data_IF_535377684070
#
_entry.id   IF_535377684070
#
_cell.length_a   1.000
_cell.length_b   1.000
_cell.length_c   1.000
_cell.angle_alpha   90.00
_cell.angle_beta   90.00
_cell.angle_gamma   90.00
#
_symmetry.space_group_name_H-M   'P 1'
#
loop_
_entity.id
_entity.type
_entity.pdbx_description
1 polymer ?
#
# COMPACT_ATOMS: atom_id res chain seq x y z
N UNK A 1 -31.52 58.55 -24.56
CA UNK A 1 -31.15 57.52 -25.93
C UNK A 1 -29.09 57.77 -25.34
N UNK A 2 -29.02 59.05 -25.74
CA UNK A 2 -27.29 59.33 -25.57
C UNK A 2 -26.93 58.82 -24.33
N UNK A 3 -27.57 59.51 -22.97
CA UNK A 3 -27.13 58.61 -21.65
C UNK A 3 -26.94 57.28 -21.27
N UNK A 4 -27.86 56.40 -21.99
CA UNK A 4 -27.81 55.10 -21.49
C UNK A 4 -26.58 54.47 -22.37
N UNK A 5 -26.81 54.67 -23.73
CA UNK A 5 -25.56 54.60 -24.48
C UNK A 5 -24.01 53.98 -23.92
N UNK A 6 -23.85 55.66 -23.35
CA UNK A 6 -22.23 55.94 -22.61
C UNK A 6 -22.46 55.57 -21.05
N UNK A 7 -23.91 55.22 -20.51
CA UNK A 7 -23.51 54.02 -19.48
C UNK A 7 -22.88 52.78 -19.87
N UNK A 8 -23.53 52.28 -20.52
CA UNK A 8 -22.98 50.94 -21.08
C UNK A 8 -22.09 50.77 -21.54
N UNK A 9 -21.62 51.59 -22.27
CA UNK A 9 -19.99 51.46 -23.12
C UNK A 9 -18.66 51.90 -21.63
N UNK A 10 -19.24 52.56 -20.83
CA UNK A 10 -18.36 52.71 -19.80
C UNK A 10 -18.16 50.89 -18.85
N UNK A 11 -19.48 50.82 -18.60
CA UNK A 11 -19.50 49.96 -18.14
C UNK A 11 -19.05 48.46 -18.53
N UNK A 12 -19.02 48.57 -19.85
CA UNK A 12 -18.60 46.98 -20.78
C UNK A 12 -16.87 47.58 -20.67
N UNK A 13 -15.89 48.95 -20.49
CA UNK A 13 -14.66 49.35 -21.03
C UNK A 13 -14.31 49.29 -19.40
N UNK A 14 -14.93 49.43 -18.34
CA UNK A 14 -14.59 49.27 -16.91
C UNK A 14 -14.08 47.82 -16.61
N UNK A 15 -15.27 46.99 -16.89
CA UNK A 15 -15.49 45.59 -17.01
C UNK A 15 -14.05 44.56 -17.89
N UNK A 16 -14.05 45.46 -19.06
CA UNK A 16 -13.02 44.98 -20.00
C UNK A 16 -11.24 44.98 -19.43
N UNK A 17 -11.33 46.48 -18.55
CA UNK A 17 -10.39 46.74 -18.08
C UNK A 17 -10.28 45.97 -16.47
N UNK A 18 -10.78 45.62 -16.17
CA UNK A 18 -11.36 44.62 -14.70
C UNK A 18 -10.58 43.24 -14.96
N UNK A 19 -11.61 42.85 -16.25
CA UNK A 19 -11.08 41.18 -16.59
C UNK A 19 -9.13 41.22 -17.22
N UNK A 20 -9.03 42.31 -17.93
CA UNK A 20 -7.53 42.78 -18.56
C UNK A 20 -6.32 42.47 -17.28
N UNK A 21 -6.91 43.22 -15.82
CA UNK A 21 -5.99 43.68 -15.47
C UNK A 21 -6.02 42.42 -14.33
N UNK A 22 -7.14 41.80 -14.10
CA UNK A 22 -7.15 40.25 -13.25
C UNK A 22 -6.36 38.97 -14.07
N UNK A 23 -6.45 39.21 -15.48
CA UNK A 23 -5.53 38.05 -15.61
C UNK A 23 -4.31 38.76 -15.90
N UNK A 24 -3.49 39.66 -16.17
CA UNK A 24 -2.28 40.33 -16.07
C UNK A 24 -1.80 39.78 -14.78
N UNK A 25 -2.49 39.84 -13.57
CA UNK A 25 -2.39 39.70 -11.64
C UNK A 25 -2.24 38.32 -11.73
N UNK A 26 -2.98 37.59 -12.86
CA UNK A 26 -3.19 36.26 -12.53
C UNK A 26 -1.73 35.56 -13.52
N UNK A 27 -1.34 35.85 -14.46
CA UNK A 27 0.15 35.94 -15.61
C UNK A 27 1.69 35.91 -14.38
N UNK A 28 0.97 37.34 -13.85
CA UNK A 28 2.23 37.51 -13.29
C UNK A 28 2.79 37.15 -12.17
N UNK A 29 1.14 36.57 -11.45
CA UNK A 29 1.14 35.31 -10.00
C UNK A 29 2.10 34.21 -10.52
N UNK A 30 1.84 33.45 -11.93
CA UNK A 30 1.93 32.34 -12.54
C UNK A 30 3.71 32.56 -12.56
N UNK A 31 4.16 33.33 -13.14
CA UNK A 31 5.24 33.73 -13.35
C UNK A 31 6.08 33.87 -12.74
N UNK A 32 5.84 34.59 -11.39
CA UNK A 32 6.64 34.18 -10.16
C UNK A 32 6.41 33.06 -9.20
N UNK A 33 5.66 32.22 -9.95
CA UNK A 33 5.26 31.33 -8.83
C UNK A 33 6.48 30.48 -9.83
N UNK A 34 6.28 29.90 -11.24
CA UNK A 34 7.50 29.38 -11.76
C UNK A 34 8.98 30.20 -11.72
N UNK A 35 9.17 30.85 -11.15
CA UNK A 35 10.97 31.40 -10.65
C UNK A 35 10.85 30.65 -9.55
N UNK A 36 10.13 30.90 -8.28
CA UNK A 36 10.05 30.19 -6.99
C UNK A 36 10.36 28.89 -7.19
N UNK A 37 9.59 27.90 -8.46
CA UNK A 37 9.63 26.96 -8.60
C UNK A 37 11.08 26.01 -8.59
N UNK A 38 12.18 27.31 -9.96
CA UNK A 38 12.73 26.95 -10.36
C UNK A 38 14.11 27.15 -8.82
N UNK A 39 13.81 28.03 -8.30
CA UNK A 39 14.75 28.44 -7.26
C UNK A 39 14.64 27.21 -5.79
N UNK A 40 13.62 26.71 -6.13
CA UNK A 40 13.18 25.36 -4.88
C UNK A 40 13.65 24.27 -5.75
N UNK A 41 13.90 24.14 -6.78
CA UNK A 41 14.86 22.61 -7.28
C UNK A 41 16.05 23.15 -7.90
N UNK A 42 16.95 24.12 -7.42
CA UNK A 42 18.01 24.55 -7.59
C UNK A 42 18.65 24.74 -5.84
N UNK A 43 17.76 24.29 -4.80
CA UNK A 43 18.04 24.83 -4.04
C UNK A 43 18.77 26.01 -3.29
N UNK A 44 18.68 26.86 -4.17
CA UNK A 44 18.97 28.61 -4.12
C UNK A 44 17.81 29.09 -2.85
N UNK A 45 18.06 29.27 -1.80
CA UNK A 45 17.37 29.57 -0.53
C UNK A 45 17.47 30.98 -0.78
N UNK A 46 18.41 31.34 -0.89
CA UNK A 46 18.19 32.81 -1.09
C UNK A 46 17.29 33.50 -1.70
N UNK A 47 17.29 32.90 -2.94
CA UNK A 47 16.07 33.12 -3.81
C UNK A 47 14.42 33.23 -3.52
N UNK A 48 14.54 31.61 -2.92
CA UNK A 48 13.36 30.99 -1.92
C UNK A 48 12.98 32.56 -1.43
N UNK A 49 13.54 32.75 -0.53
CA UNK A 49 13.74 33.92 0.63
C UNK A 49 12.98 35.25 0.17
N UNK A 50 14.13 35.52 -1.08
CA UNK A 50 13.11 36.32 -1.91
C UNK A 50 12.04 36.94 -2.83
N UNK A 51 11.71 35.44 -3.08
CA UNK A 51 10.22 35.30 -4.32
C UNK A 51 8.99 34.80 -3.29
N UNK A 52 9.49 34.53 -2.10
CA UNK A 52 8.14 34.54 -0.99
C UNK A 52 7.90 36.18 -0.50
N UNK A 53 8.80 36.73 0.20
CA UNK A 53 8.99 38.18 0.15
C UNK A 53 8.20 38.62 -0.96
N UNK A 54 8.38 38.67 -1.99
CA UNK A 54 7.59 38.99 -3.08
C UNK A 54 6.32 38.94 -3.99
N UNK A 55 5.63 37.90 -2.74
CA UNK A 55 4.09 37.25 -2.81
C UNK A 55 4.01 35.88 -3.54
N UNK A 56 5.32 35.12 -3.84
CA UNK A 56 5.24 34.28 -4.73
C UNK A 56 4.49 32.98 -3.23
N UNK A 57 3.66 32.14 -4.17
CA UNK A 57 2.58 30.87 -3.21
C UNK A 57 4.21 29.85 -2.91
N UNK A 58 3.91 29.55 -1.51
CA UNK A 58 4.40 28.63 -0.99
C UNK A 58 4.20 27.08 -1.16
N UNK A 59 2.56 27.39 -1.46
CA UNK A 59 2.57 25.90 -2.08
C UNK A 59 1.95 25.88 -3.94
N UNK A 60 2.74 26.38 -4.56
CA UNK A 60 2.89 27.06 -5.47
C UNK A 60 3.28 25.16 -6.31
N UNK A 61 2.16 25.24 -7.99
CA UNK A 61 2.60 24.01 -8.39
C UNK A 61 2.93 24.10 -9.56
N UNK A 62 4.37 23.02 -9.99
CA UNK A 62 4.24 22.89 -11.52
C UNK A 62 3.34 21.82 -12.49
N UNK A 63 3.11 21.87 -13.68
CA UNK A 63 2.61 21.01 -14.13
C UNK A 63 2.19 19.54 -13.67
N UNK A 64 2.57 18.98 -13.06
CA UNK A 64 1.93 17.64 -12.69
C UNK A 64 1.62 17.80 -11.25
N UNK A 65 1.20 19.02 -10.84
CA UNK A 65 0.59 19.22 -10.19
C UNK A 65 1.71 18.89 -8.02
N UNK A 66 3.05 18.96 -8.70
CA UNK A 66 3.81 19.16 -7.38
C UNK A 66 3.94 19.82 -6.93
N UNK A 67 3.64 20.46 -5.76
CA UNK A 67 4.18 21.58 -4.70
C UNK A 67 5.74 21.96 -4.52
N UNK A 68 6.13 23.02 -4.55
CA UNK A 68 7.36 23.86 -3.85
C UNK A 68 7.67 22.72 -3.04
N UNK A 69 7.55 22.14 -2.00
CA UNK A 69 7.88 21.37 -0.69
C UNK A 69 8.39 19.68 -1.29
N UNK A 70 7.99 19.17 -2.36
CA UNK A 70 8.28 18.17 -3.30
C UNK A 70 8.80 18.04 -4.07
N UNK A 71 9.39 19.51 -4.66
CA UNK A 71 10.24 20.16 -5.53
C UNK A 71 11.72 20.07 -4.91
N UNK A 72 11.80 20.12 -3.77
CA UNK A 72 12.54 21.22 -2.86
C UNK A 72 14.09 20.19 -2.85
N UNK A 73 15.18 20.87 -3.27
CA UNK A 73 16.70 20.49 -2.66
C UNK A 73 16.91 21.26 -1.87
N UNK A 74 17.92 20.42 -1.08
CA UNK A 74 18.53 21.08 -0.27
C UNK A 74 17.55 20.90 1.47
N UNK A 75 18.18 20.50 2.42
CA UNK A 75 16.81 20.04 3.92
C UNK A 75 17.30 21.93 4.45
N UNK A 76 18.05 22.64 3.96
CA UNK A 76 17.62 24.11 4.20
C UNK A 76 16.44 25.04 3.74
N UNK A 77 16.55 24.32 2.61
CA UNK A 77 15.16 25.01 1.79
C UNK A 77 13.64 24.14 2.07
N UNK A 78 13.70 22.92 2.40
CA UNK A 78 12.81 22.23 3.20
C UNK A 78 12.20 22.73 4.21
N UNK A 79 13.11 22.76 5.04
CA UNK A 79 12.72 23.37 6.78
C UNK A 79 12.23 24.79 6.58
N UNK A 80 12.74 25.82 5.77
CA UNK A 80 12.45 27.10 5.38
C UNK A 80 10.78 26.66 4.38
N UNK A 81 10.41 26.08 3.80
CA UNK A 81 9.08 25.77 3.02
C UNK A 81 8.22 25.08 4.53
N UNK A 82 8.53 24.46 5.40
CA UNK A 82 7.95 24.00 6.38
C UNK A 82 7.66 25.16 7.21
N UNK A 83 8.59 25.78 7.58
CA UNK A 83 8.32 27.42 8.71
C UNK A 83 7.58 28.53 7.80
N UNK A 84 7.19 28.15 6.51
CA UNK A 84 5.91 29.12 6.03
C UNK A 84 4.89 28.86 5.67
N UNK A 85 4.69 27.57 6.59
CA UNK A 85 3.16 27.19 5.89
C UNK A 85 2.96 26.33 5.10
N UNK A 86 4.21 25.62 4.41
CA UNK A 86 3.99 24.74 3.10
C UNK A 86 2.93 23.72 3.67
N UNK A 87 2.12 22.74 2.70
CA UNK A 87 1.59 21.94 2.88
C UNK A 87 2.07 20.63 2.92
N UNK A 88 2.61 20.03 3.62
CA UNK A 88 3.24 18.75 3.72
C UNK A 88 2.67 17.68 3.36
N UNK A 89 1.66 17.20 3.47
CA UNK A 89 0.34 16.74 2.86
C UNK A 89 -0.21 16.74 1.58
N UNK A 90 0.25 18.02 0.73
CA UNK A 90 -0.33 17.71 -0.72
C UNK A 90 0.09 16.41 -1.08
N UNK A 91 -1.01 16.37 -2.11
CA UNK A 91 -0.24 15.46 -3.32
C UNK A 91 -0.19 15.95 -4.70
N UNK A 92 0.20 15.22 -5.73
CA UNK A 92 0.34 15.62 -6.85
C UNK A 92 -0.70 14.82 -7.99
N UNK A 93 -1.05 15.24 -9.32
CA UNK A 93 -1.93 14.18 -10.25
C UNK A 93 -1.87 12.90 -9.94
N UNK A 94 -0.82 12.06 -9.59
CA UNK A 94 -0.37 10.87 -9.32
C UNK A 94 -1.10 10.18 -7.56
N UNK A 95 -1.04 11.12 -6.60
CA UNK A 95 -1.52 10.89 -5.39
C UNK A 95 -0.02 10.69 -4.44
N UNK A 96 1.30 11.47 -5.28
CA UNK A 96 2.62 11.34 -3.99
C UNK A 96 2.71 12.39 -3.43
N UNK A 97 3.04 12.16 -2.01
CA UNK A 97 3.15 12.96 -1.38
C UNK A 97 4.90 13.28 -1.18
N UNK A 98 5.12 14.46 -0.10
CA UNK A 98 6.92 14.87 -0.42
C UNK A 98 7.57 13.58 0.14
N UNK A 99 7.09 13.08 1.52
CA UNK A 99 7.31 11.83 2.08
C UNK A 99 7.39 10.90 0.85
N UNK A 100 6.38 10.41 0.02
CA UNK A 100 6.96 9.49 -1.24
C UNK A 100 7.90 9.76 -1.85
N UNK A 101 7.98 11.11 -2.31
CA UNK A 101 9.70 11.24 -3.25
C UNK A 101 10.73 11.34 -2.57
N UNK A 102 11.07 11.15 -1.21
CA UNK A 102 12.33 11.20 -0.66
C UNK A 102 12.61 9.71 0.01
N UNK A 103 11.23 8.68 0.17
CA UNK A 103 11.68 7.73 0.27
C UNK A 103 11.66 6.56 -1.00
N UNK A 104 11.00 7.15 -2.35
CA UNK A 104 11.00 6.48 -3.37
C UNK A 104 12.43 5.91 -4.45
N UNK A 105 13.94 6.30 -3.79
CA UNK A 105 15.00 6.11 -4.38
C UNK A 105 15.27 5.21 -3.38
N UNK A 106 15.30 5.34 -1.69
CA UNK A 106 15.62 3.98 -0.96
C UNK A 106 14.77 2.66 -1.58
N UNK A 107 13.18 2.86 -1.90
CA UNK A 107 12.34 1.87 -2.05
C UNK A 107 13.52 0.53 -2.97
N UNK A 108 14.54 1.34 -3.91
CA UNK A 108 14.98 0.58 -5.16
C UNK A 108 16.50 0.54 -4.56
N UNK A 109 16.97 0.49 -3.21
CA UNK A 109 18.12 0.29 -3.23
C UNK A 109 18.01 -1.13 -2.15
N UNK A 110 18.72 -1.98 -2.24
CA UNK A 110 18.72 -3.61 -1.43
C UNK A 110 18.83 -2.86 0.18
N UNK A 111 19.56 -2.37 0.84
CA UNK A 111 20.35 -2.25 1.82
C UNK A 111 20.45 -0.57 2.11
N UNK A 112 19.03 0.12 2.78
CA UNK A 112 19.44 1.16 2.72
C UNK A 112 20.39 1.56 4.44
N UNK A 113 21.06 3.08 3.82
CA UNK A 113 21.67 2.86 5.24
C UNK A 113 20.55 4.10 6.11
N UNK A 114 20.74 4.16 7.83
CA UNK A 114 19.94 5.00 8.45
C UNK A 114 19.80 6.56 8.55
N UNK A 115 20.95 6.71 7.76
CA UNK A 115 21.33 8.05 7.25
C UNK A 115 20.71 8.85 5.65
N UNK A 116 19.89 7.54 5.08
CA UNK A 116 18.74 7.64 3.95
C UNK A 116 17.45 7.92 4.80
N UNK A 117 17.12 7.78 6.11
CA UNK A 117 15.59 7.86 6.40
C UNK A 117 15.86 9.56 7.45
N UNK A 118 17.00 9.59 7.52
CA UNK A 118 16.62 10.73 8.73
C UNK A 118 15.56 12.12 8.20
N UNK A 119 15.87 12.59 6.58
CA UNK A 119 14.98 13.50 6.23
C UNK A 119 13.46 13.15 5.93
N UNK A 120 13.59 11.55 5.50
CA UNK A 120 12.10 11.55 6.29
C UNK A 120 11.30 11.14 7.34
N UNK A 121 12.35 10.93 8.12
CA UNK A 121 11.98 11.09 9.77
C UNK A 121 11.38 12.69 10.32
N UNK A 122 12.09 13.54 9.58
CA UNK A 122 11.98 14.95 10.10
C UNK A 122 11.00 15.49 9.60
N UNK A 123 10.49 14.73 8.21
CA UNK A 123 8.96 15.11 7.16
C UNK A 123 7.71 14.87 8.34
N UNK A 124 8.13 13.04 8.75
CA UNK A 124 7.26 12.60 9.72
C UNK A 124 6.80 13.30 11.39
N UNK A 125 7.89 13.82 11.62
CA UNK A 125 7.84 14.87 12.94
C UNK A 125 7.37 16.50 12.79
N UNK A 126 7.35 16.62 11.01
CA UNK A 126 6.85 17.54 11.30
C UNK A 126 5.13 17.41 10.48
N UNK A 127 4.61 16.62 10.42
CA UNK A 127 3.68 16.14 10.56
C UNK A 127 3.44 15.17 9.02
N UNK A 128 4.04 14.76 8.26
CA UNK A 128 3.98 14.23 7.11
C UNK A 128 3.52 12.78 7.56
N UNK A 129 2.07 12.82 6.80
CA UNK A 129 0.96 11.32 7.15
C UNK A 129 2.28 10.00 6.53
N UNK A 130 2.14 9.27 7.20
CA UNK A 130 2.91 7.72 6.41
C UNK A 130 1.78 7.15 6.06
N UNK A 131 0.36 6.86 6.34
CA UNK A 131 -0.70 6.61 5.58
C UNK A 131 -1.06 7.23 4.83
N UNK A 132 -0.30 7.22 3.14
CA UNK A 132 -0.46 7.29 2.10
C UNK A 132 -1.08 6.55 0.99
N UNK A 133 -1.99 6.13 0.28
CA UNK A 133 -2.40 5.55 -0.79
C UNK A 133 -2.28 6.17 -1.69
N UNK A 134 -0.63 6.26 -2.74
CA UNK A 134 -0.49 6.97 -4.08
C UNK A 134 -0.79 5.90 -4.71
N UNK A 135 -1.69 6.11 -6.12
CA UNK A 135 -1.30 5.12 -7.71
C UNK A 135 -2.13 5.93 -8.33
N UNK A 136 -1.69 5.35 -9.68
CA UNK A 136 -2.19 4.21 -10.38
C UNK A 136 -0.91 3.01 -10.57
N UNK A 137 -1.45 2.11 -9.81
CA UNK A 137 -0.99 0.43 -10.15
C UNK A 137 -1.53 0.19 -11.66
N UNK A 138 -0.91 -0.66 -12.10
CA UNK A 138 -1.29 -1.61 -13.30
C UNK A 138 -3.12 -1.70 -13.30
N UNK A 139 -3.60 -1.61 -11.98
CA UNK A 139 -5.13 -1.53 -11.87
C UNK A 139 -5.76 -0.34 -11.82
N UNK A 140 -5.03 0.54 -11.98
CA UNK A 140 -5.70 2.28 -11.09
C UNK A 140 -5.87 2.00 -9.78
N UNK A 141 -5.44 0.78 -9.15
CA UNK A 141 -6.05 0.90 -7.20
C UNK A 141 -4.82 1.81 -6.69
N UNK A 142 -4.93 2.55 -5.41
CA UNK A 142 -3.84 3.05 -4.24
C UNK A 142 -3.19 2.08 -3.40
N UNK A 143 -1.92 2.20 -3.21
CA UNK A 143 -1.15 1.84 -2.84
C UNK A 143 -0.47 2.66 -1.95
N UNK A 144 -0.27 2.00 -0.08
CA UNK A 144 0.38 2.48 0.16
C UNK A 144 2.35 2.17 0.68
N UNK A 145 2.75 3.25 1.31
CA UNK A 145 4.01 2.92 1.20
C UNK A 145 4.68 1.81 1.93
N UNK A 146 3.68 1.29 2.74
CA UNK A 146 4.43 -0.10 3.61
C UNK A 146 4.19 -0.91 2.60
N UNK A 147 3.35 -1.21 1.53
CA UNK A 147 2.81 -2.01 1.28
C UNK A 147 4.02 -1.94 -0.31
N UNK A 148 4.42 -0.92 -1.09
CA UNK A 148 5.06 -0.55 -1.63
C UNK A 148 6.96 -1.08 -1.39
N UNK A 149 7.17 -0.83 0.52
CA UNK A 149 8.19 -1.47 0.78
C UNK A 149 8.13 -2.85 0.97
N UNK A 150 6.93 -3.76 0.87
CA UNK A 150 7.41 -4.90 0.97
C UNK A 150 7.04 -5.57 -0.31
N UNK A 151 6.45 -4.88 -0.99
CA UNK A 151 6.70 -5.37 -2.49
C UNK A 151 8.28 -5.45 -3.15
N UNK A 152 9.04 -4.24 -2.37
CA UNK A 152 10.26 -4.21 -3.18
C UNK A 152 11.31 -5.01 -1.52
N UNK A 153 10.98 -5.79 -0.76
CA UNK A 153 11.72 -6.62 0.20
C UNK A 153 12.38 -6.06 1.10
N UNK A 154 11.81 -4.75 1.03
CA UNK A 154 13.03 -4.07 2.06
C UNK A 154 12.32 -4.07 3.58
N UNK A 155 12.97 -4.50 4.36
CA UNK A 155 12.77 -4.58 5.75
C UNK A 155 13.14 -3.80 6.75
N UNK A 156 13.82 -2.93 6.74
CA UNK A 156 14.33 -1.75 7.26
C UNK A 156 13.63 -0.50 6.77
N UNK A 157 12.54 -0.53 5.44
CA UNK A 157 11.47 0.47 5.24
C UNK A 157 10.24 -0.04 5.88
N UNK A 158 10.13 -0.99 5.95
CA UNK A 158 8.79 -1.86 6.99
C UNK A 158 8.47 -1.40 7.88
N UNK A 159 9.98 -1.51 8.57
CA UNK A 159 10.60 -1.45 10.03
C UNK A 159 10.00 0.17 10.39
N UNK A 160 10.72 0.85 9.40
CA UNK A 160 10.79 2.67 9.52
C UNK A 160 9.35 3.08 9.23
N UNK A 161 8.25 2.73 9.01
CA UNK A 161 7.56 3.10 8.47
C UNK A 161 6.09 2.56 9.53
N UNK A 162 6.45 1.61 10.10
CA UNK A 162 5.60 0.43 11.32
C UNK A 162 6.19 1.36 12.42
N UNK A 163 7.10 1.85 12.62
CA UNK A 163 7.67 2.18 14.00
C UNK A 163 7.27 3.98 13.80
N UNK A 164 6.97 4.66 12.96
CA UNK A 164 6.46 5.86 12.63
C UNK A 164 4.93 6.12 12.30
N UNK A 165 4.05 4.87 12.85
CA UNK A 165 2.56 5.14 12.69
C UNK A 165 2.09 4.34 11.84
N UNK A 166 2.82 3.53 10.31
CA UNK A 166 1.74 2.88 9.59
C UNK A 166 1.00 1.59 10.30
N UNK A 167 0.19 1.79 9.70
CA UNK A 167 -0.81 0.91 9.75
C UNK A 167 -0.68 -0.73 8.86
N UNK A 168 -0.06 -1.68 10.01
CA UNK A 168 -0.10 -3.00 9.20
C UNK A 168 -1.21 -3.45 9.07
N UNK A 169 -2.26 -3.18 9.14
CA UNK A 169 -3.49 -3.54 8.66
C UNK A 169 -4.30 -3.15 7.44
N UNK A 170 -3.69 -1.62 7.10
CA UNK A 170 -4.38 -1.01 6.10
C UNK A 170 -4.35 -1.57 4.81
N UNK A 171 -5.79 -1.58 4.18
CA UNK A 171 -6.41 -1.97 3.53
C UNK A 171 -6.82 -0.90 2.70
N UNK A 172 -6.40 -0.61 1.41
CA UNK A 172 -6.62 0.26 0.45
C UNK A 172 -7.50 0.22 -0.59
N UNK A 173 -8.14 -1.16 -0.12
CA UNK A 173 -9.38 -1.32 -1.13
C UNK A 173 -9.03 -2.88 -2.32
N UNK A 174 -7.89 -3.67 -1.90
CA UNK A 174 -7.95 -4.71 -2.45
C UNK A 174 -7.05 -5.83 -1.52
N UNK A 175 -7.59 -7.21 -1.80
CA UNK A 175 -7.29 -7.75 -1.07
C UNK A 175 -5.41 -8.26 -1.13
N UNK A 176 -5.46 -7.97 -2.18
CA UNK A 176 -3.88 -8.53 -2.39
C UNK A 176 -2.99 -7.36 -2.36
N UNK A 177 -3.38 -6.10 -1.33
CA UNK A 177 -2.43 -4.83 -0.67
C UNK A 177 -2.79 -4.94 0.55
N UNK A 178 -3.42 -6.14 1.50
CA UNK A 178 -3.26 -6.15 2.66
C UNK A 178 -1.51 -6.21 2.83
N UNK A 179 -0.77 -5.56 3.60
CA UNK A 179 0.41 -5.92 3.80
C UNK A 179 0.72 -7.52 4.31
N UNK A 180 0.55 -7.87 5.55
CA UNK A 180 0.87 -9.39 5.77
C UNK A 180 0.36 -10.31 4.55
N UNK A 181 -0.88 -9.99 3.59
CA UNK A 181 -0.97 -11.21 2.52
C UNK A 181 0.01 -11.04 1.32
N UNK A 182 0.31 -9.26 1.52
CA UNK A 182 1.55 -9.13 0.32
C UNK A 182 2.81 -10.09 0.93
N UNK A 183 3.32 -9.80 1.86
CA UNK A 183 4.34 -10.30 2.75
C UNK A 183 4.47 -11.89 2.94
N UNK A 184 3.82 -12.86 2.73
CA UNK A 184 2.85 -14.35 2.25
C UNK A 184 3.07 -14.70 0.83
N UNK A 185 2.46 -13.89 0.21
CA UNK A 185 2.41 -14.13 -0.76
C UNK A 185 3.82 -14.04 -2.02
N UNK A 186 4.63 -12.83 -1.42
CA UNK A 186 5.39 -12.53 -1.98
C UNK A 186 6.58 -13.60 -2.36
N UNK A 187 7.44 -14.23 -3.66
CA UNK A 187 8.59 -15.10 -3.86
C UNK A 187 9.25 -15.05 -2.63
N UNK A 188 9.98 -16.07 -2.77
CA UNK A 188 10.69 -16.72 -1.61
C UNK A 188 12.03 -16.45 -1.18
N UNK A 189 12.14 -14.88 -1.44
CA UNK A 189 13.16 -13.92 -0.54
C UNK A 189 12.90 -14.14 0.77
N UNK A 190 14.50 -14.78 1.62
CA UNK A 190 14.68 -14.55 2.98
C UNK A 190 13.88 -12.98 3.68
N UNK A 191 13.81 -12.34 3.30
CA UNK A 191 13.42 -11.04 3.48
C UNK A 191 11.60 -10.93 3.96
N UNK A 192 11.01 -11.90 3.06
CA UNK A 192 9.58 -12.10 2.90
C UNK A 192 9.44 -12.51 4.60
N UNK A 193 9.88 -14.03 5.14
CA UNK A 193 9.64 -14.66 6.46
C UNK A 193 10.07 -13.28 7.56
N UNK A 194 11.30 -12.60 7.17
CA UNK A 194 11.37 -11.53 8.31
C UNK A 194 10.23 -10.34 8.17
N UNK A 195 10.03 -9.83 7.07
CA UNK A 195 8.84 -8.96 7.12
C UNK A 195 7.58 -9.99 7.73
N UNK A 196 7.19 -10.71 7.26
CA UNK A 196 5.93 -11.63 8.04
C UNK A 196 5.90 -11.50 9.44
N UNK A 197 7.37 -11.97 10.10
CA UNK A 197 7.49 -12.03 11.14
C UNK A 197 7.65 -10.88 12.25
N UNK A 198 7.86 -9.52 11.60
CA UNK A 198 7.78 -8.41 12.02
C UNK A 198 6.37 -7.52 12.27
N UNK A 199 5.68 -7.94 10.64
CA UNK A 199 4.47 -7.33 10.37
C UNK A 199 3.31 -8.06 11.70
N UNK A 200 3.05 -9.73 12.29
CA UNK A 200 2.67 -10.27 12.77
C UNK A 200 2.88 -9.40 14.78
N UNK A 201 4.33 -9.34 14.84
CA UNK A 201 4.38 -8.45 15.97
C UNK A 201 4.25 -7.62 16.07
N UNK A 202 3.70 -6.57 15.08
CA UNK A 202 3.17 -5.45 15.29
C UNK A 202 1.68 -5.21 15.02
N UNK A 203 1.00 -6.12 15.37
CA UNK A 203 -0.32 -6.02 15.39
C UNK A 203 -0.96 -6.84 13.67
N UNK A 204 -0.17 -6.80 12.59
CA UNK A 204 -1.16 -7.02 11.56
C UNK A 204 -1.73 -8.39 11.82
N UNK A 205 -3.24 -8.55 11.95
CA UNK A 205 -4.13 -9.35 11.47
C UNK A 205 -3.49 -10.64 10.80
N UNK A 206 -3.62 -11.53 11.20
CA UNK A 206 -3.64 -12.81 10.68
C UNK A 206 -4.83 -13.34 9.78
N UNK A 207 -5.90 -13.04 10.36
CA UNK A 207 -7.39 -13.17 10.91
C UNK A 207 -7.94 -12.22 9.94
N UNK A 208 -7.86 -11.80 9.20
CA UNK A 208 -8.64 -10.72 8.17
C UNK A 208 -9.56 -11.24 6.83
N UNK A 209 -10.67 -11.00 6.90
CA UNK A 209 -11.93 -11.25 6.08
C UNK A 209 -12.22 -10.25 5.02
N UNK A 210 -11.69 -9.34 4.51
CA UNK A 210 -12.28 -8.16 3.89
C UNK A 210 -12.13 -8.67 2.27
N UNK A 211 -13.69 -9.55 2.24
CA UNK A 211 -14.53 -9.29 1.32
C UNK A 211 -15.70 -10.51 1.74
N UNK A 212 -16.59 -10.44 2.86
CA UNK A 212 -18.13 -10.56 3.18
C UNK A 212 -18.39 -10.22 1.85
N UNK A 213 -18.72 -11.02 0.86
CA UNK A 213 -19.57 -10.39 0.27
C UNK A 213 -21.09 -11.36 0.99
N UNK A 214 -21.95 -10.78 1.37
CA UNK A 214 -22.77 -11.89 1.98
C UNK A 214 -23.85 -12.84 0.40
N UNK A 215 -23.78 -13.24 0.42
CA UNK A 215 -24.15 -14.48 -1.00
C UNK A 215 -25.44 -14.68 -0.18
N UNK A 216 -26.51 -13.99 -1.35
CA UNK A 216 -27.52 -13.70 -1.11
C UNK A 216 -28.11 -15.22 -1.85
N UNK A 217 -28.75 -15.84 -1.17
CA UNK A 217 -29.68 -17.30 -2.05
C UNK A 217 -31.02 -17.12 -1.49
N UNK A 218 -32.03 -17.85 -2.22
CA UNK A 218 -33.43 -18.48 -1.50
C UNK A 218 -33.30 -18.88 -0.18
N UNK A 219 -32.49 -19.72 0.47
CA UNK A 219 -32.05 -19.99 1.36
C UNK A 219 -31.95 -19.58 3.10
N UNK A 220 -31.33 -17.59 2.52
CA UNK A 220 -31.28 -17.18 3.58
C UNK A 220 -29.70 -16.17 3.42
N UNK A 221 -29.71 -15.83 4.04
CA UNK A 221 -27.81 -15.03 4.23
C UNK A 221 -26.79 -16.58 4.69
N UNK A 222 -25.82 -16.47 4.09
CA UNK A 222 -25.05 -17.27 4.62
C UNK A 222 -23.77 -16.68 4.18
N UNK A 223 -22.68 -16.86 5.15
CA UNK A 223 -21.04 -16.06 4.77
C UNK A 223 -20.51 -17.32 4.18
N UNK A 224 -20.08 -16.71 2.59
CA UNK A 224 -18.99 -17.56 1.86
C UNK A 224 -17.87 -17.30 2.35
N UNK A 225 -17.07 -17.87 2.33
CA UNK A 225 -15.81 -17.02 3.34
C UNK A 225 -14.41 -16.50 2.51
N UNK A 226 -14.09 -15.16 2.66
CA UNK A 226 -12.94 -14.70 2.09
C UNK A 226 -11.73 -15.76 2.83
N UNK A 227 -10.51 -15.48 1.68
CA UNK A 227 -9.37 -16.63 1.62
C UNK A 227 -8.70 -15.50 2.99
N UNK A 228 -7.84 -16.36 4.14
CA UNK A 228 -7.04 -16.11 5.05
C UNK A 228 -5.59 -16.04 4.95
N UNK A 229 -4.10 -15.58 5.22
CA UNK A 229 -3.19 -15.55 5.16
C UNK A 229 -2.67 -17.13 5.21
N UNK A 230 -3.40 -18.38 5.73
CA UNK A 230 -2.53 -19.64 4.86
C UNK A 230 -2.61 -19.82 3.81
N UNK A 231 -4.18 -19.44 3.35
CA UNK A 231 -4.58 -19.09 1.68
C UNK A 231 -3.48 -18.91 0.92
N UNK A 232 -3.08 -17.68 1.24
CA UNK A 232 -2.43 -16.77 -0.10
C UNK A 232 -1.14 -17.73 0.21
N UNK A 233 -0.27 -17.95 1.67
CA UNK A 233 0.78 -18.25 1.65
C UNK A 233 0.87 -20.02 0.90
N UNK A 234 -0.01 -20.83 0.68
CA UNK A 234 -0.06 -21.94 -0.60
C UNK A 234 -0.57 -21.50 -1.42
N UNK A 235 -0.47 -20.66 -2.36
CA UNK A 235 -1.00 -20.45 -3.69
C UNK A 235 0.27 -20.33 -4.81
N UNK A 236 1.55 -19.74 -3.80
CA UNK A 236 2.52 -19.81 -4.36
C UNK A 236 3.58 -21.29 -4.25
N UNK A 237 4.10 -22.31 -5.42
CA UNK A 237 4.67 -23.21 -4.97
C UNK A 237 6.16 -22.70 -4.54
N UNK A 238 6.65 -21.87 -4.34
CA UNK A 238 7.95 -21.69 -3.63
C UNK A 238 8.26 -21.22 -2.39
N UNK A 239 6.74 -20.92 -1.58
CA UNK A 239 6.85 -20.75 -0.30
C UNK A 239 7.76 -21.28 0.85
N UNK A 240 8.48 -20.16 1.72
CA UNK A 240 9.26 -20.67 2.69
C UNK A 240 8.28 -21.17 3.73
N UNK A 241 8.50 -23.03 3.98
CA UNK A 241 7.44 -23.60 5.07
C UNK A 241 7.22 -22.55 6.59
N UNK A 242 9.01 -22.29 7.27
CA UNK A 242 9.26 -21.40 8.00
C UNK A 242 7.36 -20.26 7.99
N UNK A 243 7.10 -20.05 7.13
CA UNK A 243 5.66 -18.73 7.20
C UNK A 243 4.52 -19.54 7.81
N UNK A 244 4.45 -20.71 7.46
CA UNK A 244 3.16 -21.27 7.68
C UNK A 244 3.87 -21.93 9.38
N UNK A 245 4.60 -21.81 10.03
CA UNK A 245 4.93 -21.71 11.59
C UNK A 245 4.73 -21.20 11.99
N UNK A 246 5.18 -19.30 11.56
CA UNK A 246 4.67 -18.39 11.96
C UNK A 246 3.40 -17.74 11.59
N UNK A 247 2.11 -17.91 10.88
CA UNK A 247 1.21 -17.82 10.73
C UNK A 247 0.43 -19.26 12.02
N UNK A 248 0.78 -20.27 12.11
CA UNK A 248 0.20 -20.99 13.09
C UNK A 248 0.35 -20.77 14.65
N UNK A 249 1.50 -19.94 14.84
CA UNK A 249 2.07 -19.32 15.78
C UNK A 249 0.99 -18.14 16.51
N UNK A 250 0.98 -17.17 15.17
CA UNK A 250 0.16 -16.24 15.29
C UNK A 250 -1.39 -16.37 15.42
N UNK A 251 -1.84 -17.71 15.98
CA UNK A 251 -3.25 -17.80 16.14
C UNK A 251 -4.15 -17.91 14.85
N UNK A 252 -3.48 -17.99 13.41
CA UNK A 252 -4.64 -17.71 12.42
C UNK A 252 -5.14 -19.21 12.22
N UNK A 253 -6.58 -19.04 11.57
CA UNK A 253 -6.91 -20.15 11.67
C UNK A 253 -6.94 -21.61 10.57
N UNK A 254 -5.73 -22.18 10.67
CA UNK A 254 -5.23 -23.15 9.59
C UNK A 254 -6.41 -23.87 9.46
N UNK A 255 -7.56 -24.50 9.62
CA UNK A 255 -8.63 -24.95 9.30
C UNK A 255 -9.88 -23.62 8.29
N UNK A 256 -9.58 -22.26 8.07
CA UNK A 256 -10.54 -21.45 7.44
C UNK A 256 -11.31 -22.11 6.33
N UNK A 257 -12.10 -21.77 6.01
CA UNK A 257 -12.65 -22.41 4.84
C UNK A 257 -13.27 -21.27 3.85
N UNK A 258 -12.75 -21.39 3.00
CA UNK A 258 -13.23 -19.54 2.01
C UNK A 258 -14.41 -19.82 1.16
N UNK A 259 -14.55 -19.08 0.14
CA UNK A 259 -15.94 -19.12 -0.64
C UNK A 259 -15.90 -20.65 -1.31
N UNK A 260 -15.13 -21.20 -1.46
CA UNK A 260 -15.29 -22.23 -2.27
C UNK A 260 -15.44 -23.92 -1.10
N UNK A 261 -15.60 -23.16 0.19
CA UNK A 261 -15.51 -24.37 1.37
C UNK A 261 -14.18 -24.68 1.56
N UNK A 262 -12.56 -24.53 0.91
CA UNK A 262 -11.56 -24.62 0.70
C UNK A 262 -10.64 -24.49 1.71
N UNK A 263 -9.94 -24.95 2.47
CA UNK A 263 -9.12 -25.08 3.53
C UNK A 263 -7.72 -24.80 2.90
N UNK A 264 -6.85 -24.51 3.10
CA UNK A 264 -5.73 -23.95 3.30
C UNK A 264 -5.22 -25.64 2.70
N UNK A 265 -4.57 -26.45 3.21
CA UNK A 265 -4.42 -27.51 2.90
C UNK A 265 -4.83 -28.02 1.87
N UNK A 266 -6.42 -28.36 1.40
CA UNK A 266 -7.06 -28.37 -0.16
C UNK A 266 -6.54 -27.54 -0.95
N UNK A 267 -6.49 -26.26 -0.89
CA UNK A 267 -5.68 -24.88 -2.01
C UNK A 267 -4.37 -25.32 -2.02
N UNK A 268 -3.18 -25.82 -1.09
CA UNK A 268 -1.97 -26.48 -1.10
C UNK A 268 -1.75 -27.51 -2.11
N UNK A 269 -2.80 -28.73 -2.23
CA UNK A 269 -2.77 -29.51 -2.73
C UNK A 269 -3.65 -29.84 -4.29
N UNK A 270 -4.70 -28.46 -4.24
CA UNK A 270 -5.21 -28.38 -5.90
C UNK A 270 -3.54 -27.29 -6.48
N UNK A 271 -3.05 -26.48 -6.00
CA UNK A 271 -1.63 -25.94 -6.24
C UNK A 271 -0.43 -27.14 -6.69
N UNK A 272 -0.43 -28.08 -6.37
CA UNK A 272 0.44 -29.04 -6.27
C UNK A 272 1.61 -29.00 -5.27
N UNK A 273 1.25 -28.22 -4.46
CA UNK A 273 2.15 -27.79 -3.39
C UNK A 273 2.53 -28.54 -2.47
N UNK A 274 3.49 -29.91 -2.42
CA UNK A 274 4.01 -30.98 -1.86
C UNK A 274 4.16 -30.40 -0.28
N UNK A 275 5.47 -29.32 -0.54
CA UNK A 275 6.12 -28.66 1.03
C UNK A 275 5.10 -28.24 1.73
N UNK A 276 4.37 -27.54 1.09
CA UNK A 276 2.91 -26.56 2.41
C UNK A 276 2.05 -27.53 2.33
N UNK A 277 1.51 -28.86 1.38
CA UNK A 277 0.69 -29.45 1.71
C UNK A 277 1.18 -30.33 3.69
N UNK A 278 2.42 -30.72 3.27
CA UNK A 278 2.86 -31.70 4.33
C UNK A 278 3.58 -30.69 5.75
N UNK A 279 3.53 -29.70 5.20
CA UNK A 279 3.66 -28.67 6.34
C UNK A 279 1.85 -28.49 6.80
N UNK A 280 1.28 -28.66 6.79
CA UNK A 280 0.18 -28.04 6.93
C UNK A 280 -1.04 -29.18 7.95
N UNK A 281 -0.19 -30.40 7.18
CA UNK A 281 -0.37 -31.44 7.78
C UNK A 281 0.44 -31.74 9.43
N UNK A 282 1.55 -31.37 9.06
CA UNK A 282 2.59 -31.58 10.37
C UNK A 282 1.81 -30.27 11.85
N UNK A 283 1.18 -29.11 11.30
CA UNK A 283 0.73 -28.34 11.90
C UNK A 283 -0.38 -28.81 12.18
N UNK A 284 -1.40 -30.30 12.02
CA UNK A 284 -2.56 -30.30 12.91
C UNK A 284 -3.75 -30.05 12.06
N UNK A 285 -3.84 -29.54 10.61
CA UNK A 285 -4.93 -29.81 9.28
C UNK A 285 -5.70 -30.85 9.70
N UNK A 286 -6.98 -30.52 9.80
CA UNK A 286 -8.36 -30.28 9.84
C UNK A 286 -8.74 -32.03 8.96
N UNK A 287 -8.57 -33.22 8.80
CA UNK A 287 -8.44 -33.32 7.22
C UNK A 287 -9.86 -34.22 7.26
N UNK A 288 -10.43 -33.82 7.89
CA UNK A 288 -11.98 -34.46 7.74
C UNK A 288 -12.72 -33.22 7.18
N UNK A 289 -12.43 -32.15 6.66
CA UNK A 289 -13.37 -31.14 6.15
C UNK A 289 -13.64 -31.24 4.77
N UNK A 290 -14.64 -31.06 3.94
CA UNK A 290 -14.30 -31.05 3.07
C UNK A 290 -14.87 -29.28 2.27
N UNK A 291 -14.99 -29.35 0.92
CA UNK A 291 -15.03 -27.86 0.15
C UNK A 291 -16.70 -28.45 -0.12
N UNK A 292 -17.31 -27.08 -0.96
CA UNK A 292 -18.96 -27.44 -1.15
C UNK A 292 -19.02 -27.91 -2.10
N UNK A 293 -17.93 -28.95 -2.80
CA UNK A 293 -18.60 -30.14 -3.44
C UNK A 293 -18.31 -31.07 -2.68
N UNK A 294 -18.15 -30.96 -1.66
CA UNK A 294 -17.98 -32.35 -0.81
C UNK A 294 -16.73 -33.37 -0.81
N UNK A 295 -15.60 -32.96 -1.29
CA UNK A 295 -13.94 -33.23 -1.98
C UNK A 295 -13.54 -33.16 -0.22
N UNK A 296 -12.77 -33.91 0.36
CA UNK A 296 -12.01 -33.93 1.41
C UNK A 296 -10.53 -33.57 1.07
N UNK A 297 -9.62 -33.27 1.67
CA UNK A 297 -7.72 -33.14 1.40
C UNK A 297 -7.71 -34.71 0.20
N UNK A 298 -8.27 -35.60 1.03
CA UNK A 298 -7.56 -36.74 0.42
C UNK A 298 -8.10 -37.07 -0.62
N UNK A 299 -9.89 -36.53 -0.92
CA UNK A 299 -10.04 -37.08 -2.71
C UNK A 299 -9.62 -36.00 -3.00
N UNK A 300 -8.90 -34.97 -3.17
CA UNK A 300 -7.99 -33.98 -4.48
C UNK A 300 -6.51 -34.26 -4.64
N UNK A 301 -6.14 -35.57 -3.22
CA UNK A 301 -4.71 -35.99 -3.42
C UNK A 301 -4.89 -36.73 -4.46
N UNK A 302 -6.30 -37.04 -4.82
CA UNK A 302 -5.97 -39.10 -5.64
C UNK A 302 -6.67 -38.23 -6.78
N UNK A 303 -7.09 -37.16 -7.35
CA UNK A 303 -7.52 -36.76 -7.95
C UNK A 303 -6.81 -35.61 -8.81
N UNK A 304 -6.26 -35.37 -8.31
CA UNK A 304 -5.10 -34.76 -8.95
C UNK A 304 -3.32 -36.00 -8.76
N UNK A 305 -3.45 -37.09 -8.75
CA UNK A 305 -2.31 -38.07 -8.47
C UNK A 305 -1.24 -37.40 -7.34
N UNK A 306 -1.13 -37.41 -6.48
CA UNK A 306 -0.35 -36.81 -5.83
C UNK A 306 0.03 -37.71 -4.37
N UNK A 307 0.21 -39.00 -5.19
CA UNK A 307 0.70 -40.28 -4.38
C UNK A 307 1.59 -39.97 -2.82
N UNK A 308 2.50 -38.88 -2.98
CA UNK A 308 2.67 -39.24 -1.67
C UNK A 308 2.28 -38.24 -0.79
N UNK A 309 1.35 -37.67 -1.05
CA UNK A 309 0.48 -36.52 -0.02
C UNK A 309 -0.72 -36.99 0.09
N UNK A 310 -1.40 -38.23 -0.88
CA UNK A 310 -2.25 -39.34 -0.75
C UNK A 310 -2.00 -40.40 0.65
N UNK A 311 -0.64 -41.22 0.32
CA UNK A 311 -0.28 -41.77 1.69
C UNK A 311 -0.50 -41.44 2.54
N UNK A 312 0.41 -40.03 2.85
CA UNK A 312 0.75 -39.10 4.22
C UNK A 312 -0.67 -39.11 4.67
N UNK A 313 -1.82 -38.63 4.08
CA UNK A 313 -3.30 -38.40 4.07
C UNK A 313 -3.70 -39.67 5.10
N UNK A 314 -3.86 -40.84 4.04
CA UNK A 314 -4.22 -42.72 4.53
C UNK A 314 -3.53 -42.44 6.08
N UNK A 315 -2.51 -42.86 5.99
CA UNK A 315 -1.58 -43.20 7.18
C UNK A 315 -2.48 -42.15 8.70
N UNK A 316 -2.07 -41.07 8.21
CA UNK A 316 -2.94 -40.00 9.64
C UNK A 316 -4.32 -40.52 9.58
N UNK A 317 -5.21 -40.71 8.83
CA UNK A 317 -6.65 -40.76 9.02
C UNK A 317 -6.54 -42.57 9.80
N UNK A 318 -5.90 -43.55 9.18
CA UNK A 318 -5.86 -44.72 10.07
C UNK A 318 -5.52 -44.26 11.50
N UNK A 319 -4.57 -43.95 11.51
CA UNK A 319 -3.81 -43.87 12.92
C UNK A 319 -5.18 -43.28 13.67
N UNK A 320 -6.46 -42.04 13.65
CA UNK A 320 -6.97 -41.60 14.36
C UNK A 320 -8.05 -42.76 14.46
N UNK A 321 -8.26 -43.78 14.28
CA UNK A 321 -9.68 -44.47 14.72
C UNK A 321 -9.29 -46.03 15.34
N UNK A 322 -7.45 -45.98 15.68
CA UNK A 322 -6.75 -46.71 16.58
C UNK A 322 -7.03 -46.20 18.22
#
# INVERSE_FOLDING_TARGET
>A
MELLEKYSKLRRETWAVLVFVFSLAIEANTELDRQFLTSVKEGDLKKVELLLSQGATVDAKDDEGRTAIMLAQGEDVVEFLIKHGANINAQDVDGNSVLFYRLLPILKVKIPDMDDLAEAKRLIESGALVEYTARKGEDQKPVSLLNMAIRNQSLALVKFLIENGANANHDPGGVEEYPLFLAVGGASSPASLAITEYLLANGSKAVFTSRLKDAYTPAGSHQIGARNAFHYATESKQIDPKILDVLAKAGTNLNHRDAEGKTPLMEAIERKNIQASQKLIQLGADLSLSDNQGKTALDLAKEFHLDEIERILTEKLSSKLQ
#
